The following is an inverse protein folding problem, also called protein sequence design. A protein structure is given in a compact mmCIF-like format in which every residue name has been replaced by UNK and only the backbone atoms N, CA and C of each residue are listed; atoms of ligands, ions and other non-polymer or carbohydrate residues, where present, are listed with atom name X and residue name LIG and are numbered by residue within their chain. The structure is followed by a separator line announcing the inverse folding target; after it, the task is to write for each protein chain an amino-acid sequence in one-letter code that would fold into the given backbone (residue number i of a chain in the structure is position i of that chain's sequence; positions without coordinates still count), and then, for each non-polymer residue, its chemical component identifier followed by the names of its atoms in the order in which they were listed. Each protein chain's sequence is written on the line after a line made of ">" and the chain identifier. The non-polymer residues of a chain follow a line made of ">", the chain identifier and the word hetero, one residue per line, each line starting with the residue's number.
data_IF_137722846208
#
_entry.id   IF_137722846208
#
_cell.length_a   1.000
_cell.length_b   1.000
_cell.length_c   1.000
_cell.angle_alpha   90.00
_cell.angle_beta   90.00
_cell.angle_gamma   90.00
#
_symmetry.space_group_name_H-M   'P 1'
#
loop_
_entity.id
_entity.type
_entity.pdbx_description
1 polymer ?
#
# COMPACT_ATOMS: atom_id res chain seq x y z
N UNK A 1 -28.93 15.81 12.23
CA UNK A 1 -29.19 14.23 11.88
C UNK A 1 -27.64 13.30 12.25
N UNK A 2 -27.41 12.30 12.56
CA UNK A 2 -26.36 12.00 13.61
C UNK A 2 -25.16 11.30 12.28
N UNK A 3 -23.77 11.30 12.97
CA UNK A 3 -22.46 11.05 13.02
C UNK A 3 -22.57 9.61 12.07
N UNK A 4 -22.11 9.71 11.05
CA UNK A 4 -21.54 7.92 9.92
C UNK A 4 -20.76 7.71 11.10
N UNK A 5 -21.36 6.41 11.62
CA UNK A 5 -20.70 5.33 12.35
C UNK A 5 -19.90 4.78 10.90
N UNK A 6 -18.88 5.07 10.83
CA UNK A 6 -18.17 4.71 10.06
C UNK A 6 -17.65 2.97 10.48
N UNK A 7 -18.09 2.15 10.29
CA UNK A 7 -18.01 0.56 10.71
C UNK A 7 -16.41 0.07 10.27
N UNK A 8 -16.00 0.10 11.31
CA UNK A 8 -14.20 -0.81 10.79
C UNK A 8 -14.63 -2.04 10.03
N UNK A 9 -15.92 -2.53 10.09
CA UNK A 9 -15.89 -4.19 9.55
C UNK A 9 -16.59 -4.38 7.97
N UNK A 10 -16.63 -2.82 7.31
CA UNK A 10 -16.80 -2.93 6.10
C UNK A 10 -15.51 -2.39 5.03
N UNK A 11 -14.52 -2.03 6.14
CA UNK A 11 -13.43 -1.31 5.80
C UNK A 11 -12.30 -3.32 4.72
N UNK A 12 -11.73 -2.93 3.71
CA UNK A 12 -11.29 -3.66 2.81
C UNK A 12 -10.29 -4.18 3.61
N UNK A 13 -10.09 -5.47 3.54
CA UNK A 13 -9.21 -6.71 3.80
C UNK A 13 -7.94 -6.36 4.12
N UNK A 14 -7.32 -5.95 5.02
CA UNK A 14 -5.91 -5.07 5.56
C UNK A 14 -4.90 -6.78 4.54
N UNK A 15 -4.93 -6.33 3.18
CA UNK A 15 -4.08 -6.98 2.12
C UNK A 15 -2.32 -6.91 3.15
N UNK A 16 -2.23 -5.84 3.65
CA UNK A 16 -0.92 -5.17 4.23
C UNK A 16 -0.91 -5.09 5.09
N UNK A 17 -1.56 -6.06 6.19
CA UNK A 17 -1.40 -5.80 7.84
C UNK A 17 0.03 -5.35 8.66
N UNK A 18 1.38 -5.66 7.86
CA UNK A 18 2.11 -5.40 8.43
C UNK A 18 2.74 -4.13 7.91
N UNK A 19 2.25 -3.28 6.74
CA UNK A 19 2.76 -1.97 6.96
C UNK A 19 2.14 -1.07 7.64
N UNK A 20 0.80 -1.33 7.79
CA UNK A 20 -0.15 -0.46 8.51
C UNK A 20 -1.19 0.10 7.57
N UNK A 21 -1.85 1.20 7.89
CA UNK A 21 -3.12 2.14 6.93
C UNK A 21 -2.37 2.82 6.43
N UNK A 22 -1.29 3.24 7.10
CA UNK A 22 -0.80 4.07 5.58
C UNK A 22 -0.54 3.86 4.18
N UNK A 23 0.47 2.88 4.72
CA UNK A 23 0.43 2.22 3.26
C UNK A 23 -0.87 1.97 2.60
N UNK A 24 -1.58 1.38 3.28
CA UNK A 24 -3.24 0.48 2.50
C UNK A 24 -3.66 2.17 1.97
N UNK A 25 -3.52 3.47 2.50
CA UNK A 25 -4.10 4.52 2.16
C UNK A 25 -3.69 5.01 0.31
N UNK A 26 -2.07 5.20 0.85
CA UNK A 26 -1.46 5.25 -0.70
C UNK A 26 -1.79 4.22 -1.67
N UNK A 27 -1.72 3.37 -1.08
CA UNK A 27 -2.11 1.92 -2.32
C UNK A 27 -3.48 2.61 -3.10
N UNK A 28 -4.16 2.69 -1.93
CA UNK A 28 -5.63 2.84 -2.34
C UNK A 28 -5.56 4.16 -3.18
N UNK A 29 -5.14 5.22 -2.62
CA UNK A 29 -4.56 6.78 -3.49
C UNK A 29 -4.04 6.19 -5.02
N UNK A 30 -3.26 4.93 -4.91
CA UNK A 30 -2.38 4.97 -6.52
C UNK A 30 -3.85 4.43 -7.33
N UNK A 31 -4.51 4.18 -6.50
CA UNK A 31 -5.76 2.91 -7.37
C UNK A 31 -6.61 3.58 -8.28
N UNK A 32 -6.66 4.73 -7.39
CA UNK A 32 -7.87 5.90 -7.84
C UNK A 32 -7.24 7.23 -8.40
N UNK A 33 -5.79 6.72 -9.09
CA UNK A 33 -5.50 7.87 -10.24
C UNK A 33 -5.84 7.86 -11.35
N UNK A 34 -5.69 8.77 -12.31
CA UNK A 34 -6.59 8.26 -14.15
C UNK A 34 -5.53 7.46 -14.77
N UNK A 35 -4.39 8.18 -14.85
CA UNK A 35 -3.24 7.33 -15.35
C UNK A 35 -2.66 6.64 -15.03
N UNK A 36 -2.66 5.51 -15.95
CA UNK A 36 -0.61 4.14 -15.74
C UNK A 36 0.33 4.49 -15.16
N UNK A 37 0.66 6.15 -15.84
CA UNK A 37 1.75 6.48 -15.76
C UNK A 37 1.91 7.15 -14.31
N UNK A 38 0.84 7.89 -13.58
CA UNK A 38 1.08 7.80 -12.18
C UNK A 38 1.00 7.08 -11.17
N UNK A 39 0.16 5.81 -11.32
CA UNK A 39 0.35 4.96 -10.41
C UNK A 39 1.16 3.99 -10.82
N UNK A 40 1.76 3.83 -11.86
CA UNK A 40 3.49 3.72 -11.74
C UNK A 40 4.16 3.97 -11.11
N UNK A 41 4.46 5.30 -11.17
CA UNK A 41 5.30 6.18 -10.32
C UNK A 41 5.27 6.22 -8.51
N UNK A 42 4.09 6.08 -8.26
CA UNK A 42 3.39 6.61 -6.88
C UNK A 42 3.77 4.62 -6.23
N UNK A 43 3.28 3.92 -7.20
CA UNK A 43 3.54 2.70 -6.77
C UNK A 43 5.37 2.21 -6.66
N UNK A 44 5.73 2.72 -6.98
CA UNK A 44 7.55 2.96 -7.17
C UNK A 44 7.78 3.66 -5.50
N UNK A 45 7.36 4.66 -5.30
CA UNK A 45 7.13 5.18 -4.26
C UNK A 45 7.11 4.96 -2.66
N UNK A 46 5.60 3.89 -3.12
CA UNK A 46 5.38 3.11 -1.98
C UNK A 46 6.14 1.44 -1.83
N UNK A 47 6.84 1.00 -2.86
CA UNK A 47 7.68 -0.27 -2.66
C UNK A 47 8.94 0.62 -2.13
N UNK A 48 9.86 1.40 -2.72
CA UNK A 48 10.98 1.78 -1.72
C UNK A 48 10.33 1.96 -0.45
N UNK A 49 9.41 3.00 -0.21
CA UNK A 49 8.86 2.98 1.80
C UNK A 49 8.49 1.71 2.52
N UNK A 50 8.11 1.19 1.81
CA UNK A 50 8.02 -1.07 2.36
C UNK A 50 9.26 -1.12 2.22
N UNK A 51 9.94 -1.14 1.59
CA UNK A 51 11.55 -1.77 1.78
C UNK A 51 12.45 -0.68 2.77
N UNK A 52 12.36 0.74 3.18
CA UNK A 52 12.83 1.41 3.85
C UNK A 52 12.54 1.46 5.69
N UNK A 53 11.05 0.80 5.79
CA UNK A 53 10.25 0.26 7.12
C UNK A 53 11.09 -1.20 7.10
N UNK A 54 11.10 -1.97 6.37
CA UNK A 54 11.74 -3.28 6.81
C UNK A 54 13.02 -3.43 5.82
N UNK A 55 14.26 -3.01 6.34
CA UNK A 55 15.61 -3.17 6.04
C UNK A 55 15.81 -4.81 5.77
N UNK A 56 15.71 -5.61 6.39
CA UNK A 56 15.70 -6.97 6.29
C UNK A 56 15.47 -7.31 5.36
N UNK A 57 14.61 -6.86 4.50
CA UNK A 57 13.87 -7.40 2.90
C UNK A 57 14.84 -7.18 1.91
N UNK A 58 15.53 -5.88 2.49
CA UNK A 58 16.25 -5.90 1.09
C UNK A 58 17.91 -7.00 0.92
N UNK A 59 18.54 -7.44 1.54
CA UNK A 59 19.21 -8.39 1.40
C UNK A 59 18.12 -9.99 0.69
N UNK A 60 17.12 -9.74 0.50
CA UNK A 60 15.80 -10.68 -0.10
C UNK A 60 16.04 -10.09 -1.73
N UNK A 61 16.95 -10.89 -2.44
CA UNK A 61 17.34 -10.57 -3.95
C UNK A 61 15.78 -10.11 -4.49
N UNK A 62 14.20 -10.50 -4.48
CA UNK A 62 13.27 -10.22 -4.98
C UNK A 62 12.35 -9.58 -3.88
N UNK A 63 12.38 -8.71 -3.12
CA UNK A 63 11.80 -8.44 -1.91
C UNK A 63 11.22 -7.44 -2.67
N UNK A 64 11.04 -6.24 -3.89
CA UNK A 64 10.48 -5.64 -4.70
C UNK A 64 9.92 -6.35 -5.91
N UNK A 65 10.25 -7.87 -6.43
CA UNK A 65 8.90 -8.11 -6.41
C UNK A 65 7.93 -8.92 -5.56
N UNK A 66 8.52 -9.38 -4.66
CA UNK A 66 7.10 -9.94 -3.34
C UNK A 66 6.49 -8.83 -3.01
N UNK A 67 6.75 -7.20 -3.08
CA UNK A 67 6.05 -6.31 -2.75
C UNK A 67 4.77 -5.95 -3.47
N UNK A 68 5.71 -5.96 -5.38
CA UNK A 68 4.59 -5.57 -6.33
C UNK A 68 3.35 -6.99 -6.18
N UNK A 69 3.79 -8.20 -5.81
CA UNK A 69 2.63 -8.80 -5.94
C UNK A 69 1.92 -8.95 -4.41
N UNK A 70 2.35 -8.06 -3.54
CA UNK A 70 1.20 -7.80 -2.16
C UNK A 70 0.07 -6.24 -2.84
N UNK A 71 0.53 -5.59 -3.75
CA UNK A 71 -0.07 -4.39 -4.61
C UNK A 71 -1.13 -4.73 -5.30
#
# INVERSE_FOLDING_TARGET
>A
MPDQFDYNSTRNKLILSEYGRNVQNMVKYIVALPTKEERNRYAQVVIDLMGFLNPHLRDVADFKHKLWDHL
#
